data_IF_954795518105
#
_entry.id   IF_954795518105
#
_cell.length_a   1.000
_cell.length_b   1.000
_cell.length_c   1.000
_cell.angle_alpha   90.00
_cell.angle_beta   90.00
_cell.angle_gamma   90.00
#
_symmetry.space_group_name_H-M   'P 1'
#
loop_
_entity.id
_entity.type
_entity.pdbx_description
1 polymer ?
#
# COMPACT_ATOMS: atom_id res chain seq x y z
N UNK A 1 19.05 4.03 6.25
CA UNK A 1 19.56 2.94 6.97
C UNK A 1 19.33 1.50 6.70
N UNK A 2 20.10 0.45 6.93
CA UNK A 2 19.93 -1.20 6.60
C UNK A 2 19.33 -1.92 7.65
N UNK A 3 18.92 -2.61 7.07
CA UNK A 3 17.99 -3.26 8.49
C UNK A 3 16.96 -4.85 7.08
N UNK A 4 16.95 -5.57 8.09
CA UNK A 4 15.63 -6.55 7.37
C UNK A 4 14.18 -6.19 6.49
N UNK A 5 14.21 -6.57 5.34
CA UNK A 5 13.33 -5.93 4.30
C UNK A 5 12.25 -6.86 4.41
N UNK A 6 11.55 -7.78 5.20
CA UNK A 6 10.29 -8.75 5.41
C UNK A 6 10.63 -9.93 4.83
N UNK A 7 9.46 -10.73 5.12
CA UNK A 7 9.55 -12.50 4.96
C UNK A 7 10.06 -12.82 3.58
N UNK A 8 9.35 -11.38 2.32
CA UNK A 8 9.99 -11.84 0.94
C UNK A 8 10.84 -12.13 0.24
N UNK A 9 11.38 -10.87 1.43
CA UNK A 9 13.01 -10.10 0.46
C UNK A 9 14.34 -11.34 1.03
N UNK A 10 14.02 -12.13 2.78
CA UNK A 10 14.92 -12.85 3.24
C UNK A 10 13.76 -13.65 3.88
N UNK A 11 13.34 -14.58 3.56
CA UNK A 11 12.53 -15.47 4.44
C UNK A 11 13.08 -15.81 5.45
N UNK A 12 14.70 -16.87 5.52
CA UNK A 12 15.60 -17.35 6.30
C UNK A 12 16.14 -16.66 7.85
N UNK A 13 15.86 -15.38 7.24
CA UNK A 13 16.40 -14.29 8.38
C UNK A 13 17.98 -14.17 8.61
N UNK A 14 18.71 -14.61 7.31
CA UNK A 14 20.47 -14.89 7.21
C UNK A 14 20.95 -13.85 5.86
N UNK A 15 20.12 -13.34 5.37
CA UNK A 15 20.62 -12.89 4.29
C UNK A 15 21.15 -13.20 2.98
N UNK A 16 20.31 -14.46 2.70
CA UNK A 16 20.35 -15.26 2.01
C UNK A 16 19.56 -14.47 0.09
N UNK A 17 18.66 -13.78 0.85
CA UNK A 17 17.65 -13.38 -0.57
C UNK A 17 16.68 -14.08 -0.97
N UNK A 18 16.50 -15.67 -0.18
CA UNK A 18 15.63 -16.53 -1.21
C UNK A 18 14.21 -15.78 -1.25
N UNK A 19 14.03 -14.97 -2.77
CA UNK A 19 13.31 -14.22 -2.85
C UNK A 19 11.33 -15.24 -3.83
N UNK A 20 12.37 -16.25 -3.99
CA UNK A 20 11.23 -17.23 -4.80
C UNK A 20 10.28 -17.60 -3.73
N UNK A 21 11.43 -18.16 -2.52
CA UNK A 21 10.71 -18.99 -1.12
C UNK A 21 10.15 -17.98 -0.32
N UNK A 22 10.32 -16.37 -0.24
CA UNK A 22 9.74 -15.99 0.56
C UNK A 22 8.42 -15.68 -0.13
N UNK A 23 8.68 -15.23 -1.47
CA UNK A 23 6.87 -15.29 -2.24
C UNK A 23 5.50 -16.38 -2.00
N UNK A 24 6.53 -17.55 -1.82
CA UNK A 24 5.94 -18.40 -2.30
C UNK A 24 5.17 -18.79 -0.74
N UNK A 25 6.18 -18.84 0.47
CA UNK A 25 5.69 -18.27 1.84
C UNK A 25 4.66 -17.68 2.25
N UNK A 26 4.41 -16.45 1.40
CA UNK A 26 3.85 -15.37 1.90
C UNK A 26 2.89 -15.35 1.40
N UNK A 27 2.46 -16.19 -0.07
CA UNK A 27 1.36 -16.37 -0.48
C UNK A 27 0.62 -17.58 0.23
N UNK A 28 0.86 -18.69 0.50
CA UNK A 28 1.04 -19.75 1.62
C UNK A 28 0.04 -19.08 2.88
N UNK A 29 1.02 -18.28 3.55
CA UNK A 29 0.58 -17.69 4.74
C UNK A 29 -0.94 -16.73 4.53
N UNK A 30 -0.79 -15.87 3.46
CA UNK A 30 -2.56 -15.09 3.02
C UNK A 30 -3.30 -16.51 2.82
N UNK A 31 -2.89 -17.32 1.90
CA UNK A 31 -4.35 -18.64 1.65
C UNK A 31 -4.55 -19.23 2.93
N UNK A 32 -3.68 -19.79 3.92
CA UNK A 32 -3.54 -19.98 5.44
C UNK A 32 -4.78 -19.55 6.36
N UNK A 33 -4.55 -17.58 6.17
CA UNK A 33 -5.32 -16.82 6.88
C UNK A 33 -6.58 -16.97 6.44
N UNK A 34 -7.05 -16.46 4.87
CA UNK A 34 -8.28 -17.01 4.25
C UNK A 34 -8.49 -17.79 4.81
N UNK A 35 -8.38 -19.43 4.44
CA UNK A 35 -9.09 -20.62 4.49
C UNK A 35 -9.43 -20.55 6.38
N UNK A 36 -8.91 -20.04 7.33
CA UNK A 36 -9.59 -19.74 8.57
C UNK A 36 -11.06 -18.67 8.52
N UNK A 37 -11.36 -18.07 7.48
CA UNK A 37 -12.76 -17.22 7.05
C UNK A 37 -11.97 -15.63 7.72
N UNK A 38 -10.87 -15.69 7.79
CA UNK A 38 -10.37 -14.35 8.19
C UNK A 38 -9.83 -13.32 7.19
N UNK A 39 -10.17 -11.79 6.69
CA UNK A 39 -9.77 -11.28 5.84
C UNK A 39 -8.18 -10.69 6.69
N UNK A 40 -7.00 -10.86 5.01
CA UNK A 40 -5.59 -10.01 5.26
C UNK A 40 -5.24 -8.31 4.75
N UNK A 41 -5.00 -8.09 5.81
CA UNK A 41 -4.54 -6.13 5.57
C UNK A 41 -3.05 -6.47 4.67
N UNK A 42 -2.21 -6.13 3.96
CA UNK A 42 -0.90 -5.74 2.97
C UNK A 42 -0.38 -4.58 3.19
N UNK A 43 0.73 -4.06 3.73
CA UNK A 43 0.94 -2.92 3.11
C UNK A 43 1.86 -3.37 1.15
N UNK A 44 1.10 -2.21 0.25
CA UNK A 44 2.37 -2.70 -0.91
C UNK A 44 3.42 -1.51 -1.22
N UNK A 45 4.63 -2.15 -1.20
CA UNK A 45 5.53 -1.11 -1.02
C UNK A 45 6.31 -1.49 -2.48
N UNK A 46 5.88 -2.16 -3.54
CA UNK A 46 6.79 -2.48 -4.31
C UNK A 46 5.18 -2.95 -5.48
N UNK A 47 5.73 -2.23 -6.78
CA UNK A 47 4.63 -2.84 -7.97
C UNK A 47 4.76 -3.74 -8.70
N UNK A 48 5.73 -4.77 -7.85
CA UNK A 48 5.37 -6.21 -8.80
C UNK A 48 5.04 -7.42 -7.93
N UNK A 49 5.11 -7.29 -6.80
CA UNK A 49 4.54 -8.13 -5.33
C UNK A 49 3.31 -8.65 -5.38
N UNK A 50 2.56 -7.15 -5.89
CA UNK A 50 0.99 -7.52 -5.94
C UNK A 50 0.23 -8.64 -6.69
N UNK A 51 1.21 -8.81 -7.76
CA UNK A 51 1.19 -9.60 -8.46
C UNK A 51 0.59 -10.95 -8.37
N UNK A 52 1.16 -11.28 -7.25
CA UNK A 52 1.82 -12.71 -6.43
C UNK A 52 0.42 -12.85 -5.45
N UNK A 53 -0.09 -12.05 -4.82
CA UNK A 53 -0.92 -11.95 -3.55
C UNK A 53 -1.99 -11.57 -3.32
N UNK A 54 -2.83 -10.37 -4.72
CA UNK A 54 -3.60 -9.47 -3.96
C UNK A 54 -4.91 -9.89 -4.02
N UNK A 55 -4.80 -11.21 -4.71
CA UNK A 55 -6.51 -12.21 -4.82
C UNK A 55 -6.33 -12.61 -3.66
N UNK A 56 -5.62 -12.88 -2.38
CA UNK A 56 -5.84 -12.76 -1.18
C UNK A 56 -5.74 -11.78 0.02
N UNK A 57 -5.97 -10.86 -0.64
CA UNK A 57 -5.88 -9.81 0.22
C UNK A 57 -7.08 -8.56 0.13
N UNK A 58 -7.60 -8.33 1.32
CA UNK A 58 -8.85 -7.76 1.48
C UNK A 58 -9.03 -6.16 1.75
N UNK A 59 -7.65 -5.74 2.25
CA UNK A 59 -7.19 -4.19 2.55
C UNK A 59 -5.66 -3.79 1.87
N UNK A 60 -5.45 -2.75 1.61
CA UNK A 60 -4.33 -2.17 1.36
C UNK A 60 -3.81 -1.09 2.45
N UNK A 61 -2.36 -1.37 2.47
CA UNK A 61 -1.95 0.56 3.05
C UNK A 61 -0.98 0.50 2.03
N UNK A 62 -0.78 2.09 1.61
CA UNK A 62 0.45 3.03 1.40
C UNK A 62 1.43 3.41 2.60
N UNK A 63 2.64 3.47 2.57
CA UNK A 63 3.44 3.37 3.84
C UNK A 63 3.74 5.19 4.03
N UNK A 64 3.86 5.62 4.82
CA UNK A 64 4.18 6.89 4.95
C UNK A 64 5.79 7.48 4.56
N UNK A 65 6.20 6.42 3.51
CA UNK A 65 7.77 6.93 3.12
C UNK A 65 7.35 6.81 1.50
N UNK A 66 5.71 6.65 1.53
CA UNK A 66 6.20 6.27 -0.76
C UNK A 66 4.14 6.53 -0.73
N UNK A 67 3.58 7.26 0.37
CA UNK A 67 2.46 8.07 0.10
C UNK A 67 2.60 9.05 -0.93
N UNK A 68 3.11 9.74 -0.75
CA UNK A 68 3.90 10.84 -2.09
C UNK A 68 4.69 10.31 -3.54
N UNK A 69 5.32 8.91 -3.30
CA UNK A 69 5.21 8.66 -4.42
C UNK A 69 4.31 8.24 -5.64
N UNK A 70 4.47 8.68 -6.97
CA UNK A 70 3.76 8.64 -7.79
C UNK A 70 3.16 7.13 -8.63
N UNK A 71 4.72 6.38 -8.44
CA UNK A 71 4.12 5.15 -8.73
C UNK A 71 3.31 4.20 -7.64
N UNK A 72 3.15 4.86 -6.33
CA UNK A 72 2.50 3.92 -5.42
C UNK A 72 0.98 4.57 -6.07
N UNK A 73 0.79 5.72 -6.02
CA UNK A 73 -0.45 6.49 -6.85
C UNK A 73 -1.11 5.39 -7.44
N UNK A 74 -0.05 5.41 -8.31
CA UNK A 74 -0.68 4.73 -10.07
C UNK A 74 -0.63 3.02 -9.79
N UNK A 75 -0.17 3.09 -9.20
CA UNK A 75 -0.38 1.18 -8.59
C UNK A 75 -1.73 1.14 -7.77
N UNK A 76 -2.12 1.68 -6.75
CA UNK A 76 -3.25 2.03 -5.92
C UNK A 76 -4.41 2.21 -6.91
N UNK A 77 -4.65 2.69 -7.86
CA UNK A 77 -5.26 3.09 -8.96
C UNK A 77 -6.14 1.72 -9.71
N UNK A 78 -5.16 0.71 -9.72
CA UNK A 78 -5.55 -0.65 -10.38
C UNK A 78 -5.76 -1.61 -9.17
N UNK A 79 -5.61 -1.65 -7.88
CA UNK A 79 -5.80 -2.46 -6.52
C UNK A 79 -7.21 -2.49 -6.66
N UNK A 80 -7.43 -3.96 -6.25
CA UNK A 80 -9.36 -4.25 -6.55
C UNK A 80 -9.62 -4.26 -5.36
N UNK A 81 -9.29 -3.61 -3.90
CA UNK A 81 -9.32 -3.87 -2.76
C UNK A 81 -9.32 -2.06 -2.23
N UNK A 82 -9.93 -1.79 -0.93
CA UNK A 82 -9.71 -0.30 -0.32
C UNK A 82 -8.07 -0.36 -0.14
N UNK A 83 -8.10 0.90 -0.15
CA UNK A 83 -6.29 1.29 0.37
C UNK A 83 -6.29 2.15 1.34
N UNK A 84 -5.87 2.45 2.25
CA UNK A 84 -5.09 3.62 3.01
C UNK A 84 -3.85 4.10 3.20
N UNK A 85 -4.11 5.17 2.29
CA UNK A 85 -2.67 5.90 2.63
C UNK A 85 -2.40 7.16 3.85
N UNK A 86 -1.10 5.90 4.71
CA UNK A 86 -0.69 6.92 5.85
C UNK A 86 -0.34 8.44 5.59
N UNK A 87 -0.07 9.30 6.16
CA UNK A 87 0.39 10.50 6.42
C UNK A 87 1.56 10.54 6.45
N UNK A 88 2.20 11.77 5.99
CA UNK A 88 3.82 11.97 5.29
C UNK A 88 4.08 11.83 6.99
N UNK A 89 5.82 11.25 7.64
CA UNK A 89 6.34 11.35 8.19
C UNK A 89 6.81 12.39 8.92
N UNK A 90 6.29 13.48 8.33
CA UNK A 90 6.26 15.02 9.21
C UNK A 90 5.40 14.88 9.80
N UNK A 91 4.24 14.07 9.76
CA UNK A 91 2.79 13.93 10.39
C UNK A 91 1.97 15.27 8.91
N UNK A 92 2.13 15.56 7.85
CA UNK A 92 1.24 16.06 7.16
C UNK A 92 0.13 15.09 6.59
N UNK A 93 -0.96 15.25 6.85
CA UNK A 93 -1.78 14.87 6.43
C UNK A 93 -1.90 15.04 4.97
N UNK A 94 -1.96 16.25 4.50
CA UNK A 94 -2.01 16.78 3.31
C UNK A 94 -2.22 15.57 2.03
N UNK A 95 -0.44 15.02 2.63
CA UNK A 95 0.43 14.37 1.25
C UNK A 95 -0.62 12.63 1.25
N UNK A 96 -1.70 12.65 1.92
CA UNK A 96 -2.13 11.22 2.09
C UNK A 96 -3.82 11.79 1.34
N UNK A 97 -4.18 13.12 1.29
CA UNK A 97 -5.06 13.12 0.83
C UNK A 97 -5.14 13.55 -0.63
N UNK A 98 -4.20 13.80 -1.12
CA UNK A 98 -3.64 14.21 -2.55
C UNK A 98 -3.46 12.83 -2.85
N UNK A 99 -2.61 11.82 -2.03
CA UNK A 99 -2.33 10.13 -2.79
C UNK A 99 -4.01 9.84 -2.68
N UNK A 100 -4.90 10.00 -1.94
CA UNK A 100 -6.02 9.84 -2.16
C UNK A 100 -7.00 9.92 -3.73
N UNK A 101 -6.92 11.47 -4.17
CA UNK A 101 -7.51 11.87 -5.00
C UNK A 101 -6.67 11.42 -6.02
N UNK A 102 -4.97 11.43 -6.16
CA UNK A 102 -4.97 10.98 -7.26
C UNK A 102 -5.04 9.68 -7.40
N UNK A 103 -5.50 8.55 -6.76
CA UNK A 103 -5.26 7.37 -7.14
C UNK A 103 -7.05 6.87 -7.67
N UNK A 104 -7.78 7.62 -6.71
CA UNK A 104 -9.05 7.47 -7.77
C UNK A 104 -9.47 8.25 -8.84
N UNK A 105 -8.15 8.51 -10.22
CA UNK A 105 -8.25 8.50 -10.99
C UNK A 105 -8.00 7.90 -12.08
N UNK A 106 -8.30 7.19 -13.35
CA UNK A 106 -7.37 6.93 -14.21
C UNK A 106 -6.03 6.85 -14.72
N UNK A 107 -4.92 5.59 -14.35
CA UNK A 107 -3.88 6.05 -14.94
C UNK A 107 -3.25 5.27 -16.45
N UNK A 108 -2.25 5.82 -16.78
CA UNK A 108 -1.66 4.41 -17.80
C UNK A 108 -0.21 4.87 -17.27
N UNK A 109 0.38 3.50 -16.98
CA UNK A 109 2.08 3.47 -16.64
C UNK A 109 2.27 2.08 -17.10
N UNK A 110 3.69 1.82 -16.83
CA UNK A 110 4.44 0.67 -17.04
C UNK A 110 4.82 0.13 -15.47
N UNK A 111 4.40 -1.44 -15.75
CA UNK A 111 3.88 -2.39 -14.83
C UNK A 111 3.97 -4.13 -15.32
N UNK A 112 4.23 -4.66 -14.48
CA UNK A 112 4.69 -5.89 -15.00
C UNK A 112 3.02 -7.02 -14.82
N UNK A 113 2.70 -7.95 -15.68
CA UNK A 113 1.99 -9.44 -15.60
C UNK A 113 2.08 -9.90 -15.15
N UNK A 114 0.74 -10.93 -14.75
CA UNK A 114 0.88 -12.07 -14.09
C UNK A 114 1.88 -13.13 -14.66
N UNK A 115 2.16 -13.22 -16.10
CA UNK A 115 3.42 -13.84 -16.42
C UNK A 115 4.98 -13.24 -16.45
N UNK A 116 4.66 -11.97 -15.98
CA UNK A 116 6.13 -11.77 -15.37
C UNK A 116 6.43 -10.76 -16.60
N UNK A 117 5.80 -10.01 -17.84
CA UNK A 117 6.43 -9.41 -18.73
C UNK A 117 6.19 -7.98 -18.49
N UNK A 118 6.87 -6.96 -18.71
CA UNK A 118 6.73 -5.98 -18.87
C UNK A 118 5.15 -5.29 -19.56
N UNK A 119 4.24 -4.31 -19.72
CA UNK A 119 3.13 -3.93 -20.13
C UNK A 119 3.02 -2.63 -19.62
N UNK A 120 2.46 -1.73 -20.92
CA UNK A 120 1.41 -0.73 -20.05
C UNK A 120 0.40 -1.41 -19.35
N UNK A 121 -0.03 -0.47 -18.36
CA UNK A 121 -1.02 -0.83 -17.33
C UNK A 121 -1.86 0.56 -17.83
N UNK A 122 -3.07 0.15 -18.09
CA UNK A 122 -4.41 1.54 -17.74
C UNK A 122 -5.35 1.11 -16.91
N UNK A 123 -5.39 1.59 -15.82
CA UNK A 123 -6.30 1.69 -14.56
C UNK A 123 -7.45 2.77 -14.63
N UNK A 124 -8.82 2.54 -13.74
CA UNK A 124 -9.82 2.86 -13.95
C UNK A 124 -9.95 3.85 -12.63
N UNK A 125 -8.82 3.97 -11.96
CA UNK A 125 -9.03 4.78 -10.19
C UNK A 125 -9.71 3.97 -9.54
N UNK A 126 -8.96 4.10 -8.24
CA UNK A 126 -9.79 3.58 -7.02
C UNK A 126 -10.28 4.73 -6.21
N UNK A 127 -11.35 4.30 -6.14
CA UNK A 127 -12.89 5.26 -5.03
C UNK A 127 -12.84 4.99 -3.20
N UNK A 128 -12.13 3.59 -3.14
CA UNK A 128 -12.29 3.60 -1.75
C UNK A 128 -10.77 3.59 -1.50
N UNK A 129 -10.53 4.43 -1.60
CA UNK A 129 -9.29 5.09 -0.37
C UNK A 129 -9.29 5.79 0.28
N UNK A 130 -9.15 5.91 1.79
CA UNK A 130 -8.98 6.72 2.83
C UNK A 130 -7.44 6.95 3.43
N UNK A 131 -7.59 8.32 4.52
CA UNK A 131 -6.18 8.62 4.98
C UNK A 131 -6.33 7.26 6.36
N UNK A 132 -5.13 6.64 6.82
CA UNK A 132 -4.64 6.75 8.01
C UNK A 132 -3.18 7.91 8.92
N UNK A 133 -3.81 8.29 9.72
CA UNK A 133 -3.63 8.77 11.29
C UNK A 133 -2.46 8.04 12.02
N UNK A 134 -0.99 8.44 11.66
CA UNK A 134 -0.35 7.42 12.37
C UNK A 134 0.96 8.28 12.83
N UNK A 135 0.57 9.63 13.05
CA UNK A 135 1.58 10.69 13.78
C UNK A 135 2.93 11.32 12.97
N UNK A 136 3.88 11.66 13.85
CA UNK A 136 4.90 11.93 12.80
C UNK A 136 5.41 13.07 13.75
N UNK A 137 6.66 13.76 13.01
CA UNK A 137 7.90 14.48 13.69
C UNK A 137 7.23 15.50 14.38
N UNK A 138 6.08 15.86 13.83
CA UNK A 138 4.94 17.01 14.66
C UNK A 138 4.37 16.71 15.66
N UNK A 139 4.60 15.37 16.35
CA UNK A 139 3.88 14.87 17.10
C UNK A 139 2.95 13.81 16.90
N UNK A 140 1.78 13.04 17.72
CA UNK A 140 0.87 12.24 17.58
C UNK A 140 -0.54 12.91 17.18
N UNK A 141 -1.39 12.07 16.15
CA UNK A 141 -2.12 12.88 15.46
C UNK A 141 -3.74 11.69 15.58
N UNK A 142 -3.70 11.37 16.84
CA UNK A 142 -5.05 10.50 17.05
C UNK A 142 -6.33 11.17 17.90
N UNK A 143 -6.04 12.50 18.36
CA UNK A 143 -6.66 13.48 19.42
C UNK A 143 -7.75 13.84 18.27
N UNK A 144 -8.99 14.50 19.30
CA UNK A 144 -10.10 14.86 18.88
C UNK A 144 -10.06 16.39 17.48
N UNK A 145 -8.81 16.86 17.79
CA UNK A 145 -8.47 17.61 17.20
C UNK A 145 -7.86 17.42 15.96
N UNK A 146 -7.17 16.91 15.86
CA UNK A 146 -6.46 16.05 14.58
C UNK A 146 -7.27 15.32 13.75
N UNK A 147 -8.13 14.78 14.32
CA UNK A 147 -8.86 14.12 13.48
C UNK A 147 -10.12 14.85 12.91
N UNK A 148 -10.39 16.29 13.60
CA UNK A 148 -11.34 16.87 13.18
C UNK A 148 -10.63 18.18 11.45
N UNK A 149 -9.07 18.03 11.62
CA UNK A 149 -8.54 18.76 10.77
C UNK A 149 -8.65 17.89 9.97
N UNK A 150 -8.57 16.58 9.68
CA UNK A 150 -8.26 15.74 9.04
C UNK A 150 -9.44 16.11 8.44
N UNK A 151 -10.89 15.92 8.97
CA UNK A 151 -11.87 15.85 8.05
C UNK A 151 -12.42 16.69 7.07
N UNK A 152 -11.77 17.94 7.97
CA UNK A 152 -11.44 19.53 7.13
C UNK A 152 -11.03 19.45 6.09
N UNK A 153 -9.85 18.62 5.81
CA UNK A 153 -8.62 18.48 4.64
C UNK A 153 -9.15 17.84 3.55
N UNK A 154 -9.87 16.39 4.00
CA UNK A 154 -10.91 15.84 2.81
C UNK A 154 -12.07 16.58 2.52
N UNK A 155 -12.73 17.31 2.88
CA UNK A 155 -13.94 18.34 2.87
C UNK A 155 -13.83 18.94 1.23
N UNK A 156 -11.99 19.09 1.28
CA UNK A 156 -11.72 20.15 0.14
C UNK A 156 -10.72 19.62 -1.20
N UNK A 157 -10.90 18.34 -1.27
CA UNK A 157 -9.85 17.26 -2.03
C UNK A 157 -11.14 16.67 -3.09
#
# INVERSE_FOLDING_TARGET
>A
TVGWKGLVNDPNLNGSFAVNEGLTMARQLLLDVVALGLPAGCEFLDPITPQFITDAVSWGAIGARTTESQVHRNLTSGLSMPVGFKNGTDGDVQIAVDAMLAASYPHQFMSVTEEGVAAIVVTRGNKDTHVILRGGRSGTNYDAESVARTLIALDKG
#
